data_IF_103041478082
#
_entry.id   IF_103041478082
#
_cell.length_a   1.000
_cell.length_b   1.000
_cell.length_c   1.000
_cell.angle_alpha   90.00
_cell.angle_beta   90.00
_cell.angle_gamma   90.00
#
_symmetry.space_group_name_H-M   'P 1'
#
loop_
_entity.id
_entity.type
_entity.pdbx_description
1 polymer ?
#
# COMPACT_ATOMS: atom_id res chain seq x y z
N UNK A 1 9.36 -3.94 18.34
CA UNK A 1 9.55 -3.52 19.50
C UNK A 1 9.03 -3.30 20.59
N UNK A 2 8.75 -1.80 20.45
CA UNK A 2 7.52 -1.46 22.02
C UNK A 2 6.62 -1.83 21.59
N UNK A 3 5.82 -2.49 20.64
CA UNK A 3 4.02 -2.74 20.69
C UNK A 3 4.69 -4.05 21.28
N UNK A 4 5.56 -4.84 20.91
CA UNK A 4 5.75 -6.72 21.39
C UNK A 4 5.71 -6.80 22.88
N UNK A 5 6.22 -5.64 23.91
CA UNK A 5 6.48 -5.31 24.89
C UNK A 5 5.11 -4.98 25.29
N UNK A 6 4.30 -3.96 24.90
CA UNK A 6 3.14 -3.33 25.48
C UNK A 6 2.30 -4.89 25.76
N UNK A 7 2.31 -5.72 24.31
CA UNK A 7 1.48 -6.76 24.01
C UNK A 7 1.61 -7.96 25.35
N UNK A 8 2.82 -8.31 25.55
CA UNK A 8 3.18 -8.92 26.70
C UNK A 8 2.49 -8.71 28.34
N UNK A 9 2.79 -7.63 28.10
CA UNK A 9 2.49 -6.71 29.48
C UNK A 9 1.17 -6.86 29.51
N UNK A 10 0.12 -6.50 28.91
CA UNK A 10 -1.42 -6.40 28.61
C UNK A 10 -1.54 -7.93 28.70
N UNK A 11 -0.92 -9.12 27.95
CA UNK A 11 -1.34 -10.34 28.57
C UNK A 11 -1.11 -11.13 29.95
N UNK A 12 -0.04 -10.36 30.01
CA UNK A 12 0.70 -11.23 31.57
C UNK A 12 -0.18 -10.18 32.26
N UNK A 13 -0.84 -9.16 32.50
CA UNK A 13 -1.56 -8.03 33.43
C UNK A 13 -2.97 -9.20 33.40
N UNK A 14 -3.82 -9.37 32.16
CA UNK A 14 -5.06 -10.07 32.23
C UNK A 14 -4.68 -11.91 32.99
N UNK A 15 -3.50 -12.43 32.87
CA UNK A 15 -3.33 -13.13 33.63
C UNK A 15 -3.39 -13.47 34.86
N UNK A 16 -2.57 -12.49 34.96
CA UNK A 16 -2.42 -11.87 36.89
C UNK A 16 -3.42 -11.89 37.42
N UNK A 17 -4.54 -11.15 36.98
CA UNK A 17 -6.12 -10.76 37.53
C UNK A 17 -6.72 -11.82 37.39
N UNK A 18 -6.60 -12.93 36.84
CA UNK A 18 -7.49 -14.31 36.32
C UNK A 18 -7.16 -15.12 37.62
N UNK A 19 -5.82 -15.03 38.14
CA UNK A 19 -4.96 -15.82 38.84
C UNK A 19 -5.21 -15.50 39.98
N UNK A 20 -5.62 -14.07 40.78
CA UNK A 20 -5.65 -13.80 41.75
C UNK A 20 -6.93 -13.61 42.30
N UNK A 21 -7.98 -13.49 41.36
CA UNK A 21 -9.42 -13.53 41.57
C UNK A 21 -10.39 -14.51 41.67
N UNK A 22 -10.02 -15.16 40.40
CA UNK A 22 -11.01 -16.31 39.77
C UNK A 22 -10.69 -17.57 40.10
N UNK A 23 -9.10 -17.97 40.26
CA UNK A 23 -8.59 -19.25 39.97
C UNK A 23 -8.96 -20.04 41.29
N UNK A 24 -9.69 -21.25 41.08
CA UNK A 24 -9.97 -22.22 42.51
C UNK A 24 -8.52 -22.67 42.77
N UNK A 25 -7.69 -23.06 41.94
CA UNK A 25 -5.90 -23.50 42.16
C UNK A 25 -4.93 -22.69 41.26
N UNK A 26 -4.55 -21.89 42.78
CA UNK A 26 -3.62 -21.18 41.90
C UNK A 26 -2.17 -21.67 41.44
N UNK A 27 -2.22 -22.90 41.87
CA UNK A 27 -1.02 -23.63 41.10
C UNK A 27 -0.87 -23.88 39.68
N UNK A 28 -2.14 -24.00 39.27
CA UNK A 28 -2.31 -24.84 37.69
C UNK A 28 -2.28 -23.55 37.02
N UNK A 29 -2.82 -22.83 37.79
CA UNK A 29 -2.80 -21.45 36.93
C UNK A 29 -1.90 -20.62 36.43
N UNK A 30 -0.42 -20.85 37.67
CA UNK A 30 1.10 -20.43 37.44
C UNK A 30 1.22 -21.13 36.26
N UNK A 31 1.29 -22.18 36.39
CA UNK A 31 1.68 -23.45 35.12
C UNK A 31 0.92 -23.18 33.85
N UNK A 32 0.08 -22.91 33.68
CA UNK A 32 -0.83 -22.64 32.21
C UNK A 32 -0.37 -21.49 32.15
N UNK A 33 -0.23 -19.96 33.21
CA UNK A 33 0.38 -19.22 32.94
C UNK A 33 1.53 -19.08 31.92
N UNK A 34 2.31 -19.99 32.58
CA UNK A 34 3.98 -20.25 32.28
C UNK A 34 3.67 -20.96 30.66
N UNK A 35 2.94 -22.06 30.54
CA UNK A 35 2.44 -22.50 29.00
C UNK A 35 2.09 -21.68 27.95
N UNK A 36 1.39 -20.73 28.49
CA UNK A 36 0.59 -19.80 27.57
C UNK A 36 1.55 -18.52 27.31
N UNK A 37 2.18 -18.27 28.29
CA UNK A 37 3.24 -17.09 27.91
C UNK A 37 4.71 -17.77 27.02
N UNK A 38 4.65 -19.05 27.28
CA UNK A 38 6.13 -19.30 26.13
C UNK A 38 5.68 -19.72 24.90
N UNK A 39 4.52 -19.98 24.72
CA UNK A 39 3.50 -20.58 23.25
C UNK A 39 3.21 -18.48 22.89
N UNK A 40 3.01 -17.60 23.75
CA UNK A 40 2.98 -16.44 22.87
C UNK A 40 3.98 -15.91 22.87
N UNK A 41 5.03 -15.93 23.37
CA UNK A 41 6.54 -15.80 22.79
C UNK A 41 7.12 -16.58 21.51
N UNK A 42 6.85 -17.44 21.32
CA UNK A 42 6.77 -18.42 20.27
C UNK A 42 6.02 -17.93 19.07
N UNK A 43 4.85 -17.06 19.44
CA UNK A 43 4.63 -16.05 18.21
C UNK A 43 5.56 -15.16 17.41
N UNK A 44 6.72 -14.90 18.02
CA UNK A 44 7.43 -13.79 17.37
C UNK A 44 8.26 -14.85 16.16
N UNK A 45 8.10 -15.97 15.60
CA UNK A 45 7.93 -16.95 14.88
C UNK A 45 6.99 -17.05 13.59
N UNK A 46 7.09 -16.70 12.41
CA UNK A 46 5.90 -16.51 11.57
C UNK A 46 5.99 -17.95 11.39
N UNK A 47 6.45 -19.27 11.48
CA UNK A 47 6.16 -20.64 11.21
C UNK A 47 4.90 -21.14 11.97
N UNK A 48 3.85 -21.97 11.24
CA UNK A 48 3.11 -22.26 12.04
C UNK A 48 1.74 -21.85 12.76
N UNK A 49 1.91 -20.35 12.51
CA UNK A 49 1.06 -18.99 13.28
C UNK A 49 -0.16 -19.80 13.56
N UNK A 50 -0.56 -20.21 13.05
CA UNK A 50 -2.39 -20.43 13.06
C UNK A 50 -2.22 -21.80 14.49
N UNK A 51 -1.25 -22.31 14.41
CA UNK A 51 -1.13 -23.51 15.53
C UNK A 51 -0.67 -23.21 16.29
N UNK A 52 0.09 -22.04 17.22
CA UNK A 52 -0.16 -21.77 18.20
C UNK A 52 -1.06 -20.54 18.90
N UNK A 53 -1.51 -19.83 17.94
CA UNK A 53 -3.07 -19.65 18.21
C UNK A 53 -4.20 -20.62 18.67
N UNK A 54 -4.38 -21.08 17.81
CA UNK A 54 -5.11 -22.78 18.07
C UNK A 54 -4.75 -23.27 19.44
N UNK A 55 -3.57 -23.67 19.65
CA UNK A 55 -3.11 -24.20 20.67
C UNK A 55 -3.27 -23.19 22.34
N UNK A 56 -3.38 -22.10 21.80
CA UNK A 56 -3.22 -20.91 23.21
C UNK A 56 -4.69 -20.82 23.29
N UNK A 57 -5.61 -21.13 22.21
CA UNK A 57 -7.45 -21.00 22.68
C UNK A 57 -7.66 -22.13 23.18
N UNK A 58 -7.56 -23.24 23.09
CA UNK A 58 -7.56 -24.38 23.85
C UNK A 58 -6.80 -24.26 24.87
N UNK A 59 -5.68 -24.11 25.68
CA UNK A 59 -5.29 -23.98 26.37
C UNK A 59 -5.80 -23.07 27.63
N UNK A 60 -6.26 -21.74 26.81
CA UNK A 60 -7.59 -20.72 27.87
C UNK A 60 -8.84 -21.45 27.98
N UNK A 61 -8.72 -21.92 26.95
CA UNK A 61 -10.57 -22.30 26.91
C UNK A 61 -10.64 -23.74 28.38
N UNK A 62 -9.80 -24.73 28.05
CA UNK A 62 -9.35 -25.75 29.18
C UNK A 62 -9.15 -25.17 30.47
N UNK A 63 -8.60 -24.11 30.91
CA UNK A 63 -8.37 -23.71 32.12
C UNK A 63 -9.08 -22.68 32.56
N UNK A 64 -10.06 -22.47 31.58
CA UNK A 64 -11.23 -21.49 32.44
C UNK A 64 -12.49 -22.59 32.31
N UNK A 65 -12.36 -23.58 31.82
CA UNK A 65 -13.52 -24.84 32.30
C UNK A 65 -13.15 -25.48 33.41
N UNK A 66 -11.93 -25.47 33.71
CA UNK A 66 -11.61 -26.81 34.69
C UNK A 66 -11.19 -26.50 36.31
N UNK A 67 -10.49 -25.04 35.86
CA UNK A 67 -10.07 -24.19 37.05
C UNK A 67 -10.44 -22.80 37.57
N UNK A 68 -11.76 -22.08 36.93
CA UNK A 68 -12.11 -20.78 37.31
C UNK A 68 -13.31 -20.95 37.61
N UNK A 69 -14.00 -20.10 38.58
CA UNK A 69 -15.53 -19.97 39.17
C UNK A 69 -16.51 -18.91 37.71
N UNK A 70 -15.25 -18.19 37.69
CA UNK A 70 -16.53 -17.13 36.96
C UNK A 70 -15.51 -16.61 35.03
N UNK A 71 -16.62 -16.62 34.50
CA UNK A 71 -16.26 -17.17 32.89
C UNK A 71 -15.37 -15.68 32.28
N UNK A 72 -15.48 -14.32 33.55
CA UNK A 72 -15.23 -13.21 32.72
C UNK A 72 -13.44 -13.16 31.91
N UNK A 73 -12.85 -12.91 32.70
CA UNK A 73 -11.73 -13.21 32.35
C UNK A 73 -11.08 -13.86 31.68
N UNK A 74 -11.85 -15.50 32.13
CA UNK A 74 -10.96 -16.66 30.97
C UNK A 74 -12.04 -15.85 29.29
N UNK A 75 -12.90 -15.26 29.34
CA UNK A 75 -14.04 -14.72 28.09
C UNK A 75 -13.00 -13.52 27.23
N UNK A 76 -12.32 -12.62 28.15
CA UNK A 76 -11.28 -11.40 27.87
C UNK A 76 -10.23 -11.86 27.40
N UNK A 77 -9.20 -13.07 27.73
CA UNK A 77 -8.22 -13.46 27.78
C UNK A 77 -8.20 -14.33 25.89
N UNK A 78 -9.55 -14.69 25.90
CA UNK A 78 -9.80 -15.42 24.40
C UNK A 78 -9.82 -14.09 23.35
N UNK A 79 -11.20 -13.01 24.18
CA UNK A 79 -10.98 -12.20 22.88
C UNK A 79 -9.64 -11.71 22.72
N UNK A 80 -8.43 -11.34 24.16
CA UNK A 80 -7.15 -10.46 22.90
C UNK A 80 -6.84 -11.78 22.47
N UNK A 81 -6.74 -12.91 22.70
CA UNK A 81 -5.94 -13.24 21.35
C UNK A 81 -6.54 -13.43 20.16
N UNK A 82 -7.80 -13.19 19.94
CA UNK A 82 -8.66 -13.19 18.84
C UNK A 82 -8.21 -11.58 18.51
N UNK A 83 -8.19 -11.06 18.95
CA UNK A 83 -7.81 -9.03 18.82
C UNK A 83 -6.28 -9.36 18.04
N UNK A 84 -5.47 -10.34 18.87
CA UNK A 84 -3.92 -10.18 18.68
C UNK A 84 -3.66 -10.98 17.54
N UNK A 85 -4.53 -11.83 17.37
CA UNK A 85 -4.06 -12.39 15.92
C UNK A 85 -5.21 -12.10 14.23
N UNK A 86 -6.05 -10.88 14.72
CA UNK A 86 -6.29 -10.41 13.77
C UNK A 86 -5.31 -9.22 12.82
N UNK A 87 -4.66 -9.35 13.53
CA UNK A 87 -3.31 -8.27 13.06
C UNK A 87 -2.00 -9.04 12.48
N UNK A 88 -2.14 -9.99 12.50
CA UNK A 88 -0.90 -11.07 12.14
C UNK A 88 -1.15 -12.60 11.58
N UNK A 89 -2.25 -13.03 11.15
CA UNK A 89 -2.66 -14.44 10.28
C UNK A 89 -3.50 -13.90 9.51
N UNK A 90 -3.24 -14.42 8.20
CA UNK A 90 -3.79 -14.06 6.77
C UNK A 90 -5.61 -14.27 6.95
N UNK A 91 -6.19 -13.69 6.00
CA UNK A 91 -7.79 -13.45 5.99
C UNK A 91 -7.98 -15.31 5.98
N UNK A 92 -7.94 -16.22 5.12
CA UNK A 92 -8.35 -17.43 5.57
C UNK A 92 -7.91 -17.85 7.23
N UNK A 93 -7.06 -18.03 7.23
CA UNK A 93 -6.55 -18.20 8.49
C UNK A 93 -7.40 -17.49 10.18
N UNK A 94 -7.36 -15.93 9.90
CA UNK A 94 -8.41 -15.82 10.98
C UNK A 94 -9.51 -16.04 10.68
N UNK A 95 -10.42 -16.30 9.62
CA UNK A 95 -11.79 -16.81 9.78
C UNK A 95 -11.53 -17.97 10.06
N UNK A 96 -11.19 -18.94 10.49
CA UNK A 96 -10.69 -20.19 10.94
C UNK A 96 -10.34 -20.24 12.82
N UNK A 97 -9.70 -19.15 13.16
CA UNK A 97 -9.43 -19.14 14.37
C UNK A 97 -10.66 -18.50 15.12
N UNK A 98 -11.32 -17.52 14.67
CA UNK A 98 -12.24 -16.87 14.61
C UNK A 98 -13.42 -17.99 14.82
N UNK A 99 -14.44 -18.62 14.13
CA UNK A 99 -14.73 -19.70 14.09
C UNK A 99 -14.77 -20.51 15.41
N UNK A 100 -13.35 -21.20 15.54
CA UNK A 100 -12.48 -21.73 16.52
C UNK A 100 -13.44 -21.04 18.33
N UNK A 101 -12.97 -19.69 17.61
CA UNK A 101 -13.15 -19.05 19.62
C UNK A 101 -14.39 -18.70 20.04
N UNK A 102 -15.27 -18.72 18.66
CA UNK A 102 -16.60 -18.87 19.04
C UNK A 102 -17.57 -20.38 19.71
N UNK A 103 -16.68 -20.96 18.98
CA UNK A 103 -16.94 -22.72 19.46
C UNK A 103 -16.45 -22.92 20.93
N UNK A 104 -15.49 -22.35 21.09
CA UNK A 104 -14.89 -22.41 22.85
C UNK A 104 -15.35 -21.76 23.26
N UNK A 105 -15.98 -20.58 23.06
CA UNK A 105 -17.05 -19.70 24.10
C UNK A 105 -18.11 -20.23 23.96
N UNK A 106 -18.99 -20.81 23.59
CA UNK A 106 -20.00 -21.61 23.50
C UNK A 106 -19.64 -22.93 23.95
N UNK A 107 -18.70 -23.60 24.37
CA UNK A 107 -18.22 -25.06 24.95
C UNK A 107 -18.09 -24.58 26.61
N UNK A 108 -17.64 -23.44 26.82
CA UNK A 108 -17.46 -22.63 28.14
C UNK A 108 -18.92 -22.44 28.90
N UNK A 109 -20.23 -22.40 27.98
CA UNK A 109 -21.22 -21.75 28.65
C UNK A 109 -22.41 -23.22 28.88
N UNK A 110 -21.50 -24.41 28.38
CA UNK A 110 -22.19 -25.66 28.22
C UNK A 110 -22.75 -26.04 29.75
N UNK A 111 -21.23 -26.01 30.90
CA UNK A 111 -21.55 -27.15 32.26
C UNK A 111 -22.32 -26.14 33.33
N UNK A 112 -22.86 -24.99 33.09
CA UNK A 112 -22.98 -24.37 34.57
C UNK A 112 -24.72 -24.03 34.02
N UNK A 113 -25.37 -23.49 35.11
CA UNK A 113 -26.67 -23.39 35.33
C UNK A 113 -26.48 -21.91 34.64
N UNK A 114 -27.53 -21.32 32.96
CA UNK A 114 -26.83 -20.59 32.25
C UNK A 114 -27.81 -19.40 33.02
N UNK A 115 -27.29 -18.55 33.85
CA UNK A 115 -27.65 -17.29 34.44
C UNK A 115 -27.83 -15.71 33.73
N UNK A 116 -28.50 -15.58 33.69
CA UNK A 116 -28.79 -14.48 32.33
C UNK A 116 -27.61 -13.38 32.32
N UNK A 117 -27.06 -13.15 33.48
CA UNK A 117 -25.69 -12.59 33.08
C UNK A 117 -24.29 -13.26 32.11
N UNK A 118 -24.08 -14.19 32.28
CA UNK A 118 -23.20 -15.16 31.49
C UNK A 118 -23.68 -15.00 29.82
N UNK A 119 -24.99 -15.49 30.14
CA UNK A 119 -25.61 -15.49 28.33
C UNK A 119 -25.27 -13.95 28.22
N UNK A 120 -25.43 -12.72 28.84
CA UNK A 120 -25.20 -11.75 27.90
C UNK A 120 -24.32 -11.46 27.62
N UNK A 121 -23.00 -11.83 29.15
CA UNK A 121 -21.19 -12.02 28.54
C UNK A 121 -21.25 -12.37 27.71
N UNK A 122 -21.13 -13.67 27.25
CA UNK A 122 -20.94 -14.66 26.08
C UNK A 122 -21.52 -13.77 24.86
N UNK A 123 -22.39 -13.06 24.64
CA UNK A 123 -23.39 -12.47 23.71
C UNK A 123 -22.69 -11.25 23.37
N UNK A 124 -22.33 -10.54 23.99
CA UNK A 124 -21.04 -9.79 24.11
C UNK A 124 -20.01 -9.23 23.68
N UNK A 125 -19.13 -10.54 24.41
CA UNK A 125 -17.83 -10.66 24.07
C UNK A 125 -18.01 -11.54 21.85
N UNK A 126 -19.14 -12.45 22.14
CA UNK A 126 -19.23 -12.95 20.78
C UNK A 126 -19.96 -12.05 19.64
N UNK A 127 -20.35 -11.07 20.03
CA UNK A 127 -20.27 -9.77 18.99
C UNK A 127 -19.70 -8.91 18.90
N UNK A 128 -18.44 -8.57 20.23
CA UNK A 128 -17.19 -7.97 20.11
C UNK A 128 -16.06 -8.67 18.66
N UNK A 129 -15.72 -10.01 19.11
CA UNK A 129 -15.58 -10.28 18.04
C UNK A 129 -15.89 -10.91 17.16
N UNK A 130 -17.22 -10.91 16.59
CA UNK A 130 -17.70 -10.68 15.29
C UNK A 130 -17.48 -8.77 14.39
N UNK A 131 -17.55 -7.97 15.40
CA UNK A 131 -17.23 -6.75 15.10
C UNK A 131 -15.70 -6.37 14.76
N UNK A 132 -15.12 -7.01 15.19
CA UNK A 132 -13.23 -6.75 15.01
C UNK A 132 -13.18 -7.74 13.44
N UNK A 133 -13.62 -8.89 13.77
CA UNK A 133 -13.51 -9.48 12.56
C UNK A 133 -14.09 -8.79 11.18
N UNK A 134 -15.01 -8.48 11.57
CA UNK A 134 -15.40 -7.95 10.25
C UNK A 134 -14.25 -6.22 9.99
N UNK A 135 -14.31 -5.83 10.62
CA UNK A 135 -13.26 -4.60 10.82
C UNK A 135 -12.23 -4.96 10.58
N UNK A 136 -11.72 -6.04 10.63
CA UNK A 136 -10.07 -6.65 9.45
C UNK A 136 -10.24 -7.22 8.58
N UNK A 137 -11.36 -7.17 8.42
CA UNK A 137 -11.48 -7.98 6.74
C UNK A 137 -11.93 -6.81 5.98
N UNK A 138 -12.69 -5.68 5.84
CA UNK A 138 -13.09 -4.70 5.50
C UNK A 138 -11.60 -3.40 5.36
N UNK A 139 -10.48 -3.17 6.43
CA UNK A 139 -9.28 -2.72 6.59
C UNK A 139 -8.60 -3.63 4.96
N UNK A 140 -8.45 -4.39 5.30
CA UNK A 140 -7.41 -5.53 4.12
C UNK A 140 -8.09 -5.21 2.88
N UNK A 141 -9.44 -5.66 2.77
CA UNK A 141 -10.66 -5.00 0.98
C UNK A 141 -9.49 -3.86 0.84
N UNK A 142 -10.39 -2.86 1.93
CA UNK A 142 -9.77 -1.48 1.47
C UNK A 142 -8.02 -1.29 1.25
N UNK A 143 -7.41 -1.74 1.76
CA UNK A 143 -5.86 -1.56 1.55
C UNK A 143 -5.51 -2.57 0.03
N UNK A 144 -6.16 -3.78 -0.48
CA UNK A 144 -6.23 -4.06 -1.59
C UNK A 144 -6.57 -3.55 -2.48
N UNK A 145 -7.58 -2.82 -2.52
CA UNK A 145 -8.26 -1.96 -3.15
C UNK A 145 -7.06 -0.58 -3.54
N UNK A 146 -6.57 0.15 -2.29
CA UNK A 146 -5.58 1.21 -2.30
C UNK A 146 -4.41 1.16 -3.15
N UNK A 147 -4.21 0.04 -2.93
CA UNK A 147 -3.03 -0.57 -3.81
C UNK A 147 -2.84 -0.83 -5.43
N UNK A 148 -4.27 -1.48 -5.46
CA UNK A 148 -4.84 -1.68 -7.14
C UNK A 148 -5.10 -0.28 -7.77
N UNK A 149 -5.60 1.10 -6.56
CA UNK A 149 -5.37 2.39 -7.02
C UNK A 149 -4.24 3.13 -7.57
N UNK A 150 -3.30 2.57 -6.47
CA UNK A 150 -1.59 3.46 -6.66
C UNK A 150 -1.52 3.00 -7.58
N UNK A 151 -1.30 1.62 -7.91
CA UNK A 151 -0.62 1.09 -9.08
C UNK A 151 -1.43 1.35 -10.15
N UNK A 152 -2.60 1.97 -11.19
CA UNK A 152 -3.45 2.43 -11.85
C UNK A 152 -2.92 3.80 -12.18
N UNK A 153 -3.01 4.70 -10.93
CA UNK A 153 -2.72 5.82 -10.98
C UNK A 153 -0.93 6.18 -11.76
N UNK A 154 -0.04 5.40 -11.08
CA UNK A 154 1.52 5.60 -11.42
C UNK A 154 1.18 5.44 -13.04
N UNK A 155 0.17 4.43 -13.50
CA UNK A 155 0.37 3.68 -15.26
C UNK A 155 -0.49 5.13 -15.73
N UNK A 156 -1.51 5.98 -15.34
CA UNK A 156 -1.87 6.95 -16.06
C UNK A 156 -1.06 8.23 -15.75
N UNK A 157 -0.21 8.42 -14.87
CA UNK A 157 0.83 9.43 -14.72
C UNK A 157 1.99 9.70 -15.89
N UNK A 158 2.42 7.99 -15.66
CA UNK A 158 3.21 8.06 -16.91
C UNK A 158 2.81 7.71 -18.40
N UNK A 159 1.52 7.74 -19.00
CA UNK A 159 1.20 7.98 -19.83
C UNK A 159 0.74 9.39 -19.89
N UNK A 160 0.77 10.04 -19.08
CA UNK A 160 0.18 11.77 -18.84
C UNK A 160 1.60 12.17 -19.25
N UNK A 161 2.63 11.56 -18.92
CA UNK A 161 4.35 12.44 -19.12
C UNK A 161 4.66 12.08 -20.65
N UNK A 162 4.38 10.41 -20.96
CA UNK A 162 4.49 10.09 -22.04
C UNK A 162 3.60 11.51 -23.39
N UNK A 163 2.57 11.23 -22.90
CA UNK A 163 1.74 11.87 -24.38
C UNK A 163 2.22 13.21 -24.27
N UNK A 164 2.28 14.09 -23.07
CA UNK A 164 2.96 15.01 -22.77
C UNK A 164 4.30 15.77 -23.20
N UNK A 165 5.35 14.87 -23.37
CA UNK A 165 6.50 14.81 -24.58
C UNK A 165 6.01 14.65 -25.42
N UNK A 166 5.83 13.56 -26.11
CA UNK A 166 5.11 13.06 -27.27
C UNK A 166 4.71 14.68 -28.15
N UNK A 167 3.10 15.19 -27.78
CA UNK A 167 2.63 16.53 -28.12
C UNK A 167 3.67 17.43 -28.53
N UNK A 168 4.49 17.61 -26.75
CA UNK A 168 5.80 18.89 -27.20
C UNK A 168 6.90 18.47 -28.29
N UNK A 169 6.95 17.28 -28.24
CA UNK A 169 7.76 17.10 -30.02
C UNK A 169 7.02 17.10 -31.27
N UNK A 170 5.94 16.51 -30.97
CA UNK A 170 5.13 17.12 -32.35
C UNK A 170 5.09 18.73 -32.45
N UNK A 171 4.68 18.97 -31.88
CA UNK A 171 4.98 20.90 -31.34
C UNK A 171 6.48 21.68 -32.17
N UNK A 172 6.99 20.92 -31.89
CA UNK A 172 8.75 21.51 -32.24
C UNK A 172 9.50 20.86 -33.58
N UNK A 173 8.44 19.72 -33.94
CA UNK A 173 8.39 19.32 -35.70
C UNK A 173 7.73 19.79 -36.74
N UNK A 174 5.97 20.36 -35.82
CA UNK A 174 5.42 21.38 -36.15
C UNK A 174 5.99 22.91 -37.10
N UNK A 175 6.85 23.02 -35.39
CA UNK A 175 7.15 24.45 -35.97
C UNK A 175 8.41 24.64 -37.05
N UNK A 176 9.65 23.42 -36.54
CA UNK A 176 10.63 23.43 -37.32
C UNK A 176 10.17 23.25 -39.14
N UNK A 177 9.23 22.29 -39.27
CA UNK A 177 8.43 22.72 -40.82
C UNK A 177 8.06 24.42 -41.42
N UNK A 178 7.75 25.05 -40.12
CA UNK A 178 6.25 26.27 -40.16
C UNK A 178 8.27 26.85 -40.66
N UNK A 179 8.70 27.10 -40.13
CA UNK A 179 9.97 28.20 -39.98
C UNK A 179 10.88 27.53 -41.47
N UNK A 180 10.80 26.26 -41.46
CA UNK A 180 11.79 25.82 -42.70
C UNK A 180 10.99 26.57 -43.78
N UNK A 181 9.65 26.01 -44.36
CA UNK A 181 8.47 26.68 -45.35
C UNK A 181 8.61 28.30 -45.49
N UNK A 182 8.48 28.49 -44.09
CA UNK A 182 8.26 30.72 -43.93
C UNK A 182 9.31 31.04 -44.25
N UNK A 183 10.37 30.92 -43.00
CA UNK A 183 11.62 31.94 -43.95
C UNK A 183 13.06 31.13 -45.02
N UNK A 184 12.66 29.65 -44.63
CA UNK A 184 13.95 29.65 -45.90
C UNK A 184 13.41 29.88 -46.90
N UNK A 185 11.86 29.65 -47.55
CA UNK A 185 11.52 30.30 -49.03
C UNK A 185 11.30 31.80 -48.94
N UNK A 186 11.05 32.78 -47.90
CA UNK A 186 11.48 33.96 -48.03
C UNK A 186 12.84 34.73 -48.07
N UNK A 187 13.80 34.07 -47.67
CA UNK A 187 15.39 34.02 -47.62
C UNK A 187 15.90 33.93 -49.14
N UNK A 188 15.25 32.40 -49.60
CA UNK A 188 15.38 32.15 -51.08
C UNK A 188 15.23 33.07 -52.07
N UNK A 189 13.93 33.77 -51.68
CA UNK A 189 13.31 34.52 -52.45
C UNK A 189 14.26 36.06 -53.10
N UNK A 190 14.53 35.97 -51.62
CA UNK A 190 15.51 37.59 -51.24
C UNK A 190 16.70 37.84 -51.87
N UNK A 191 17.05 36.30 -51.80
CA UNK A 191 19.00 36.00 -52.47
C UNK A 191 18.37 36.05 -54.32
N UNK A 192 17.66 35.75 -54.37
CA UNK A 192 17.06 35.81 -55.87
C UNK A 192 17.09 37.09 -56.31
N UNK A 193 16.12 37.83 -55.59
CA UNK A 193 16.27 39.13 -55.66
C UNK A 193 17.08 39.98 -55.41
N UNK A 194 17.84 40.08 -54.85
CA UNK A 194 19.15 40.65 -54.89
C UNK A 194 20.34 40.27 -55.73
N UNK A 195 20.26 38.76 -56.17
CA UNK A 195 20.60 38.27 -57.40
C UNK A 195 20.57 39.24 -58.30
N UNK A 196 18.87 39.51 -58.59
CA UNK A 196 18.84 39.95 -60.23
C UNK A 196 19.29 41.57 -60.17
N UNK A 197 18.93 42.35 -59.13
CA UNK A 197 19.62 43.73 -58.72
C UNK A 197 20.95 43.92 -59.27
N UNK A 198 21.69 43.16 -58.41
CA UNK A 198 23.57 42.81 -58.87
C UNK A 198 24.08 43.24 -59.92
N UNK A 199 23.35 42.02 -60.70
CA UNK A 199 22.99 42.27 -62.30
C UNK A 199 22.62 43.11 -62.92
N UNK A 200 21.94 44.00 -62.48
CA UNK A 200 20.91 44.91 -63.36
C UNK A 200 21.89 46.03 -62.81
N UNK A 201 22.05 46.46 -62.05
CA UNK A 201 22.56 47.82 -61.67
C UNK A 201 24.32 47.58 -61.05
N UNK A 202 25.16 46.69 -61.23
CA UNK A 202 26.51 46.84 -61.26
C UNK A 202 27.05 47.05 -60.16
N UNK A 203 26.49 47.29 -58.97
CA UNK A 203 26.54 47.62 -57.33
C UNK A 203 26.89 46.50 -56.87
N UNK A 204 28.01 46.75 -56.09
CA UNK A 204 28.68 45.85 -54.86
C UNK A 204 27.97 46.03 -53.76
N UNK A 205 27.26 47.11 -53.65
CA UNK A 205 26.20 46.68 -52.10
C UNK A 205 25.72 45.28 -52.37
N UNK A 206 24.78 45.39 -53.23
CA UNK A 206 24.02 44.25 -53.32
C UNK A 206 24.83 42.99 -53.21
N UNK A 207 25.84 42.60 -53.42
CA UNK A 207 26.44 41.13 -53.18
C UNK A 207 26.78 41.37 -51.87
N UNK A 208 27.40 42.26 -51.15
CA UNK A 208 27.06 42.91 -49.57
C UNK A 208 25.96 41.99 -48.80
N UNK A 209 25.04 42.64 -49.10
CA UNK A 209 23.33 41.85 -48.94
C UNK A 209 23.00 40.38 -49.13
N UNK A 210 23.42 39.95 -50.49
CA UNK A 210 23.17 38.73 -50.82
C UNK A 210 23.90 37.82 -49.98
N UNK A 211 25.19 38.34 -49.83
CA UNK A 211 26.23 37.49 -48.84
C UNK A 211 25.42 37.70 -47.31
N UNK A 212 25.16 38.27 -47.07
CA UNK A 212 24.53 38.55 -45.62
C UNK A 212 23.16 37.58 -45.56
N UNK A 213 22.12 37.49 -46.58
CA UNK A 213 21.38 36.63 -46.70
C UNK A 213 21.44 35.02 -46.89
N UNK A 214 22.54 35.09 -47.19
CA UNK A 214 23.12 33.49 -47.57
C UNK A 214 23.44 33.27 -45.80
N UNK A 215 24.21 33.91 -45.67
CA UNK A 215 24.81 33.72 -43.98
C UNK A 215 23.39 33.40 -43.06
N UNK A 216 22.46 34.37 -43.48
CA UNK A 216 21.13 34.26 -42.30
C UNK A 216 20.33 32.84 -42.70
N UNK A 217 20.43 32.69 -44.27
CA UNK A 217 19.77 31.24 -44.51
C UNK A 217 20.05 30.26 -44.04
N UNK A 218 22.15 30.13 -43.62
CA UNK A 218 22.29 28.90 -42.72
C UNK A 218 22.32 29.04 -42.14
N UNK A 219 22.36 29.83 -41.14
CA UNK A 219 21.84 29.82 -39.86
C UNK A 219 20.77 29.54 -39.49
N UNK A 220 19.65 30.07 -40.12
CA UNK A 220 18.16 29.60 -40.00
C UNK A 220 18.05 28.14 -39.82
N UNK A 221 18.59 27.58 -41.30
CA UNK A 221 18.81 26.16 -40.84
C UNK A 221 19.59 25.41 -40.21
N UNK A 222 20.61 26.18 -39.59
CA UNK A 222 21.42 24.97 -38.54
C UNK A 222 20.59 25.43 -37.10
N UNK A 223 19.73 26.41 -36.82
CA UNK A 223 19.07 26.24 -35.91
C UNK A 223 17.88 25.24 -36.19
N UNK A 224 17.49 25.17 -37.51
CA UNK A 224 16.24 24.26 -37.34
C UNK A 224 16.64 22.70 -37.58
N UNK A 225 17.45 22.33 -37.87
CA UNK A 225 18.48 21.08 -38.07
C UNK A 225 18.65 20.80 -36.26
N UNK A 226 19.01 21.73 -35.37
CA UNK A 226 19.15 21.68 -34.18
C UNK A 226 17.86 21.12 -33.49
N UNK A 227 16.75 22.13 -33.75
CA UNK A 227 15.59 21.89 -33.35
C UNK A 227 14.86 20.19 -33.99
N UNK A 228 15.37 19.78 -35.10
CA UNK A 228 15.37 18.11 -35.29
C UNK A 228 16.01 16.95 -35.14
N UNK A 229 17.29 17.53 -34.72
CA UNK A 229 18.37 16.25 -34.11
C UNK A 229 18.01 16.38 -32.58
N UNK A 230 17.57 17.27 -31.36
CA UNK A 230 17.23 16.14 -30.49
C UNK A 230 15.79 15.63 -30.23
N UNK A 231 15.53 15.50 -31.55
CA UNK A 231 14.16 14.57 -31.76
C UNK A 231 15.02 12.99 -32.04
N UNK A 232 15.94 13.06 -32.93
CA UNK A 232 16.28 11.40 -33.36
C UNK A 232 17.39 10.97 -32.38
N UNK A 233 17.88 11.58 -31.39
CA UNK A 233 18.36 10.98 -30.24
C UNK A 233 17.35 10.35 -28.63
N UNK A 234 16.13 10.73 -28.64
CA UNK A 234 15.21 10.10 -28.10
C UNK A 234 14.40 9.01 -28.20
N UNK A 235 14.38 8.52 -29.87
CA UNK A 235 13.63 7.35 -30.17
C UNK A 235 14.51 6.05 -29.83
N UNK A 236 15.80 6.41 -29.46
CA UNK A 236 16.69 5.12 -29.62
C UNK A 236 17.19 4.63 -28.37
N UNK A 237 16.09 4.45 -27.34
CA UNK A 237 15.85 4.27 -26.09
C UNK A 237 14.88 3.65 -25.72
#
# INVERSE_FOLDING_TARGET
MRVFWIRIISFSILWLYEISFNSTFQAVSIIAFAVTLGIYFLLTIPRFLIWKYTALLIILTAHGYFFTEEAIATALLLLYIVLDAAFRLEKQNQIILFIQAGLLLLLLGLPDELTVERVVLYLFVGILCFIVNQMCVERREQQEIYEELLGEYRTMKRFHINAENNARLEERTRIARDLHDSVGHRLTALIMSLEMLSIQQKDTAYDELKQLAKESLEDTRLAVRALQTEHSCNEEI
#
